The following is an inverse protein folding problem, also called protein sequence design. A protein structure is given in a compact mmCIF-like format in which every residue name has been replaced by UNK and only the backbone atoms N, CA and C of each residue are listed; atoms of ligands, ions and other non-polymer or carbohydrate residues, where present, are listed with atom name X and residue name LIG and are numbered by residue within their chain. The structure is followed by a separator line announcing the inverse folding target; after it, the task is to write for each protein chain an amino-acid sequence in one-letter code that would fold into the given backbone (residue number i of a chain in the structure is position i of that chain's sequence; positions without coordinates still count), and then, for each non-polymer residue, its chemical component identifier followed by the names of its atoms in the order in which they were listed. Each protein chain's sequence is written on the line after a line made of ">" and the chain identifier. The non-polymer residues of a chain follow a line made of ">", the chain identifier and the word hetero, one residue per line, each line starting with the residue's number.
data_IF_110979530814
#
_entry.id   IF_110979530814
#
_cell.length_a   1.000
_cell.length_b   1.000
_cell.length_c   1.000
_cell.angle_alpha   90.00
_cell.angle_beta   90.00
_cell.angle_gamma   90.00
#
_symmetry.space_group_name_H-M   'P 1'
#
loop_
_entity.id
_entity.type
_entity.pdbx_description
1 polymer ?
#
# COMPACT_ATOMS: atom_id res chain seq x y z
N UNK A 1 -7.91 -20.84 9.53
CA UNK A 1 -8.11 -20.60 7.97
C UNK A 1 -7.11 -18.98 8.50
N UNK A 2 -6.45 -18.32 8.74
CA UNK A 2 -5.80 -17.26 9.21
C UNK A 2 -6.49 -16.35 8.01
N UNK A 3 -7.19 -15.53 7.78
CA UNK A 3 -7.46 -14.68 6.98
C UNK A 3 -6.11 -13.69 6.43
N UNK A 4 -5.92 -14.28 5.30
CA UNK A 4 -4.51 -13.63 4.40
C UNK A 4 -5.16 -11.86 5.02
N UNK A 5 -4.13 -11.10 5.11
CA UNK A 5 -4.28 -9.41 5.23
C UNK A 5 -4.53 -8.93 3.78
N UNK A 6 -5.76 -8.50 4.03
CA UNK A 6 -5.80 -7.66 2.40
C UNK A 6 -4.80 -6.86 1.71
N UNK A 7 -4.27 -6.45 0.72
CA UNK A 7 -3.16 -6.03 -0.41
C UNK A 7 -3.49 -4.26 0.31
N UNK A 8 -4.96 -3.97 0.08
CA UNK A 8 -5.20 -2.88 0.28
C UNK A 8 -6.63 -2.46 1.46
N UNK A 9 -6.79 -1.21 1.93
CA UNK A 9 -7.89 -1.61 3.14
C UNK A 9 -8.04 -0.16 3.59
N UNK A 10 -9.03 0.28 3.96
CA UNK A 10 -9.42 1.84 4.51
C UNK A 10 -9.51 1.19 6.37
N UNK A 11 -8.50 2.22 7.05
CA UNK A 11 -8.66 1.47 8.68
C UNK A 11 -9.83 2.77 9.11
N UNK A 12 -9.79 2.70 10.48
CA UNK A 12 -10.39 3.39 11.30
C UNK A 12 -10.94 4.62 11.51
N UNK A 13 -9.55 5.18 11.10
CA UNK A 13 -9.50 6.60 10.80
C UNK A 13 -10.02 7.00 9.09
N UNK A 14 -10.70 6.03 8.18
CA UNK A 14 -10.33 6.70 7.10
C UNK A 14 -9.53 6.74 6.00
N UNK A 15 -8.26 6.57 6.49
CA UNK A 15 -6.63 6.13 5.28
C UNK A 15 -7.05 5.11 4.71
N UNK A 16 -6.50 5.08 3.63
CA UNK A 16 -5.95 3.79 3.14
C UNK A 16 -4.53 3.33 3.67
N UNK A 17 -4.87 2.06 3.77
CA UNK A 17 -3.32 1.26 4.11
C UNK A 17 -3.03 0.03 2.88
N UNK A 18 -1.47 0.24 2.66
CA UNK A 18 -1.11 -0.64 1.11
C UNK A 18 -0.25 -1.65 1.96
N UNK A 19 -0.80 -2.73 2.40
CA UNK A 19 0.35 -3.88 3.06
C UNK A 19 1.66 -4.08 1.99
N UNK A 20 2.02 -3.47 1.32
CA UNK A 20 3.27 -3.59 0.18
C UNK A 20 4.33 -4.39 0.35
N UNK A 21 4.85 -4.40 1.65
CA UNK A 21 6.25 -5.03 1.72
C UNK A 21 5.13 -6.44 1.96
N UNK A 22 4.54 -6.62 2.71
CA UNK A 22 3.89 -8.12 2.56
C UNK A 22 3.87 -8.82 1.11
N UNK A 23 3.53 -8.27 0.50
CA UNK A 23 3.39 -9.09 -1.04
C UNK A 23 4.28 -8.92 -2.04
N UNK A 24 5.40 -7.62 -1.73
CA UNK A 24 6.49 -7.25 -2.76
C UNK A 24 7.43 -7.69 -2.07
N UNK A 25 7.94 -8.01 -0.82
CA UNK A 25 9.19 -8.54 0.11
C UNK A 25 9.83 -7.38 0.06
N UNK A 26 9.89 -6.17 -0.60
CA UNK A 26 10.50 -4.70 -0.29
C UNK A 26 9.71 -3.25 -0.05
N UNK A 27 10.58 -2.52 -0.07
CA UNK A 27 8.90 -1.06 0.38
C UNK A 27 9.00 -0.66 -1.53
N UNK A 28 8.41 0.42 -1.22
CA UNK A 28 7.86 1.12 -2.32
C UNK A 28 8.96 1.86 -2.86
N UNK A 29 9.57 1.98 -3.83
CA UNK A 29 10.28 2.90 -4.49
C UNK A 29 10.17 4.27 -5.01
N UNK A 30 10.66 5.27 -4.64
CA UNK A 30 10.38 6.74 -4.80
C UNK A 30 9.02 6.77 -6.04
N UNK A 31 9.57 6.51 -7.18
CA UNK A 31 8.97 6.44 -8.33
C UNK A 31 7.50 5.49 -8.39
N UNK A 32 7.36 4.86 -7.83
CA UNK A 32 6.45 3.81 -7.73
C UNK A 32 5.25 4.32 -6.62
N UNK A 33 5.89 5.74 -5.65
CA UNK A 33 4.69 6.19 -4.90
C UNK A 33 4.27 6.96 -5.52
N UNK A 34 5.33 7.93 -6.69
CA UNK A 34 5.18 9.17 -7.12
C UNK A 34 4.04 9.00 -8.19
N UNK A 35 4.09 7.70 -9.01
CA UNK A 35 3.18 7.64 -10.30
C UNK A 35 2.24 7.00 -8.86
N UNK A 36 1.54 6.20 -8.04
CA UNK A 36 0.41 6.31 -6.97
C UNK A 36 -0.10 7.04 -6.85
N UNK A 37 0.75 8.70 -6.49
CA UNK A 37 0.24 9.48 -6.32
C UNK A 37 -0.76 10.30 -7.09
N UNK A 38 -0.03 10.54 -8.48
CA UNK A 38 -0.48 11.05 -9.78
C UNK A 38 -1.89 10.39 -10.47
N UNK A 39 -2.09 8.80 -9.80
CA UNK A 39 -3.15 8.19 -10.15
C UNK A 39 -4.64 8.76 -9.30
N UNK A 40 -4.01 8.55 -8.10
CA UNK A 40 -4.87 9.09 -7.16
C UNK A 40 -5.51 10.43 -7.00
N UNK A 41 -4.55 11.48 -7.62
CA UNK A 41 -5.06 12.54 -7.62
C UNK A 41 -6.17 13.00 -9.06
N UNK A 42 -6.14 12.07 -9.85
CA UNK A 42 -7.45 11.95 -10.75
C UNK A 42 -9.02 11.55 -10.24
N UNK A 43 -8.79 11.04 -8.70
CA UNK A 43 -10.00 10.85 -8.26
C UNK A 43 -10.67 11.55 -6.82
N UNK A 44 -9.90 12.32 -6.37
CA UNK A 44 -9.55 13.43 -5.35
C UNK A 44 -8.49 14.66 -5.46
N UNK A 45 -8.72 14.79 -4.30
CA UNK A 45 -8.15 16.99 -4.48
C UNK A 45 -6.98 16.95 -4.26
N UNK A 46 -6.90 16.63 -3.09
CA UNK A 46 -5.69 15.84 -2.13
C UNK A 46 -5.34 14.78 -1.46
N UNK A 47 -3.99 14.50 -0.93
CA UNK A 47 -3.46 13.45 -0.50
C UNK A 47 -2.08 13.82 -0.17
N UNK A 48 -2.17 13.08 1.56
CA UNK A 48 -0.51 12.62 1.59
C UNK A 48 -0.42 11.02 1.85
N UNK A 49 0.79 10.63 1.09
CA UNK A 49 1.50 9.41 1.06
C UNK A 49 2.76 9.44 1.93
N UNK A 50 2.53 7.99 2.79
CA UNK A 50 3.54 8.15 3.81
C UNK A 50 3.90 6.90 3.74
N UNK A 51 5.08 6.17 3.13
CA UNK A 51 5.50 4.95 3.51
C UNK A 51 6.58 4.96 4.52
N UNK A 52 6.20 3.75 4.96
CA UNK A 52 5.81 3.62 6.47
C UNK A 52 6.63 2.58 6.83
N UNK A 53 7.66 2.03 7.57
CA UNK A 53 8.17 0.34 8.31
C UNK A 53 7.70 0.08 9.85
N UNK A 54 6.85 -0.54 9.60
CA UNK A 54 6.25 -1.12 11.04
C UNK A 54 7.23 -2.06 11.47
N UNK A 55 7.68 -2.18 12.96
CA UNK A 55 8.28 -3.50 13.45
C UNK A 55 6.86 -3.56 14.38
N UNK A 56 6.75 -5.04 14.21
CA UNK A 56 5.73 -5.79 15.21
C UNK A 56 6.73 -6.86 15.97
N UNK A 57 6.59 -6.83 17.39
CA UNK A 57 7.75 -7.71 17.59
C UNK A 57 6.75 -8.02 19.15
N UNK A 58 6.82 -9.36 19.60
CA UNK A 58 6.68 -9.74 20.73
C UNK A 58 7.48 -10.75 21.48
N UNK A 59 7.65 -11.70 22.62
CA UNK A 59 8.51 -12.07 23.32
C UNK A 59 9.11 -13.46 22.11
N UNK A 60 8.51 -13.84 20.75
CA UNK A 60 8.23 -15.33 20.06
C UNK A 60 8.60 -14.93 18.94
N UNK A 61 8.50 -13.44 18.35
CA UNK A 61 8.42 -13.27 17.33
C UNK A 61 8.83 -11.85 17.02
N UNK A 62 9.57 -11.06 16.43
CA UNK A 62 9.87 -10.19 15.73
C UNK A 62 10.07 -9.65 14.08
N UNK A 63 9.14 -8.78 13.88
CA UNK A 63 9.08 -8.74 12.01
C UNK A 63 8.48 -7.13 11.66
N UNK A 64 9.26 -7.25 10.20
CA UNK A 64 8.91 -5.48 9.81
C UNK A 64 8.33 -5.80 8.62
N UNK A 65 7.43 -4.84 8.41
CA UNK A 65 6.25 -4.63 7.57
C UNK A 65 6.25 -3.53 6.69
N UNK A 66 6.85 -3.55 5.17
CA UNK A 66 6.70 -1.64 4.87
C UNK A 66 5.07 -1.92 4.12
N UNK A 67 5.03 -0.62 4.93
CA UNK A 67 3.21 0.02 4.11
C UNK A 67 3.49 1.21 3.84
N UNK A 68 2.31 1.60 3.02
CA UNK A 68 1.85 2.68 2.47
C UNK A 68 0.61 3.42 3.21
N UNK A 69 0.40 4.23 3.55
CA UNK A 69 -0.33 5.08 4.07
C UNK A 69 -0.96 6.07 2.95
N UNK A 70 -2.19 6.37 2.95
CA UNK A 70 -2.59 7.41 2.29
C UNK A 70 -3.73 7.83 2.80
N UNK A 71 -3.50 9.21 3.33
CA UNK A 71 -4.06 10.07 4.18
C UNK A 71 -5.44 10.83 2.82
N UNK A 72 -6.62 10.79 3.48
CA UNK A 72 -7.74 11.45 2.54
C UNK A 72 -8.14 12.34 3.50
N UNK A 73 -8.97 13.51 2.80
CA UNK A 73 -9.42 14.72 3.14
C UNK A 73 -10.66 14.03 3.92
N UNK A 74 -11.31 14.48 4.97
CA UNK A 74 -12.47 14.00 5.68
C UNK A 74 -13.98 13.70 4.91
N UNK A 75 -13.77 14.71 3.94
CA UNK A 75 -15.03 14.60 2.98
C UNK A 75 -15.14 13.42 1.75
N UNK A 76 -14.10 13.23 1.52
CA UNK A 76 -13.39 12.34 0.32
C UNK A 76 -14.42 10.68 0.51
N UNK A 77 -14.93 10.43 -0.55
CA UNK A 77 -15.19 9.16 -0.51
C UNK A 77 -13.62 8.24 -0.73
N UNK A 78 -13.59 7.32 0.14
CA UNK A 78 -12.41 6.51 -0.09
C UNK A 78 -12.42 5.32 -0.83
N UNK A 79 -13.22 4.53 -1.58
CA UNK A 79 -13.52 3.86 -2.39
C UNK A 79 -13.15 4.40 -3.78
N UNK A 80 -13.70 4.80 -4.51
CA UNK A 80 -12.57 5.12 -5.65
C UNK A 80 -10.64 5.49 -5.52
N UNK A 81 -10.49 6.06 -4.38
CA UNK A 81 -8.92 5.94 -4.26
C UNK A 81 -8.38 4.24 -3.46
N UNK A 82 -8.92 3.88 -2.99
CA UNK A 82 -8.89 2.92 -2.41
C UNK A 82 -8.56 1.39 -3.27
N UNK A 83 -9.09 1.27 -4.64
CA UNK A 83 -9.29 0.63 -6.14
C UNK A 83 -8.49 1.02 -6.59
N UNK A 84 -7.85 2.00 -6.76
CA UNK A 84 -6.34 2.90 -7.36
C UNK A 84 -5.46 1.88 -6.56
N UNK A 85 -5.44 2.52 -5.28
CA UNK A 85 -4.37 1.77 -4.76
C UNK A 85 -3.88 0.42 -4.46
N UNK A 86 -5.01 -0.19 -4.56
CA UNK A 86 -5.15 -1.93 -4.47
C UNK A 86 -4.67 -2.55 -6.14
N UNK A 87 -5.27 -1.85 -6.89
CA UNK A 87 -4.57 -2.26 -8.59
C UNK A 87 -3.23 -1.88 -8.81
N UNK A 88 -2.89 -0.65 -7.87
CA UNK A 88 -1.04 0.06 -8.08
C UNK A 88 -0.37 -1.30 -7.42
N UNK A 89 -0.94 -1.67 -6.25
CA UNK A 89 0.08 -2.06 -5.73
C UNK A 89 -0.16 -3.94 -6.16
N UNK A 90 -0.98 -4.36 -6.90
CA UNK A 90 -1.06 -5.54 -7.63
C UNK A 90 -0.13 -6.14 -8.73
N UNK A 91 0.03 -3.97 -9.42
CA UNK A 91 0.96 -4.30 -10.51
C UNK A 91 2.12 -4.59 -10.10
N UNK A 92 2.39 -3.23 -9.73
CA UNK A 92 4.32 -3.46 -8.82
C UNK A 92 4.70 -4.96 -8.35
N UNK A 93 4.09 -5.42 -7.70
CA UNK A 93 3.96 -7.25 -7.24
C UNK A 93 3.81 -8.24 -8.54
N UNK A 94 3.10 -7.62 -9.58
CA UNK A 94 3.36 -8.91 -10.40
C UNK A 94 4.55 -8.23 -11.00
N UNK A 95 4.67 -7.21 -11.51
CA UNK A 95 5.99 -6.64 -12.49
C UNK A 95 7.40 -7.28 -11.52
N UNK A 96 7.37 -7.36 -10.58
CA UNK A 96 8.20 -7.94 -9.56
C UNK A 96 8.68 -9.43 -10.11
N UNK A 97 7.38 -9.97 -9.99
CA UNK A 97 7.69 -11.50 -10.10
C UNK A 97 7.62 -12.45 -11.67
N UNK A 98 7.16 -11.39 -12.45
CA UNK A 98 8.16 -10.99 -13.74
C UNK A 98 9.64 -11.28 -13.74
N UNK A 99 10.54 -10.10 -13.11
CA UNK A 99 11.85 -10.03 -13.13
C UNK A 99 12.28 -11.42 -12.29
N UNK A 100 11.73 -11.76 -11.59
CA UNK A 100 12.55 -12.73 -10.84
C UNK A 100 12.81 -14.20 -11.68
N UNK A 101 11.36 -14.49 -12.75
CA UNK A 101 11.41 -15.44 -13.21
C UNK A 101 12.30 -15.43 -14.57
N UNK A 102 12.86 -14.16 -14.84
CA UNK A 102 13.21 -14.01 -16.35
C UNK A 102 15.05 -13.90 -16.02
N UNK A 103 15.40 -14.34 -15.21
CA UNK A 103 16.87 -14.64 -14.83
C UNK A 103 17.10 -15.69 -14.20
#
# INVERSE_FOLDING_TARGET
>A
MQALAPIAFVDDDGDIRVNFGMFSGREATQAEIDELAHELLKQVDAITIVSEQRTVADREMEASVHQIRIELDENEDPQPPLLVAERWAEACVADRHAEITEA
#
